data_IF_438001124173
#
_entry.id   IF_438001124173
#
_cell.length_a   1.000
_cell.length_b   1.000
_cell.length_c   1.000
_cell.angle_alpha   90.00
_cell.angle_beta   90.00
_cell.angle_gamma   90.00
#
_symmetry.space_group_name_H-M   'P 1'
#
loop_
_entity.id
_entity.type
_entity.pdbx_description
1 polymer ?
#
# COMPACT_ATOMS: atom_id res chain seq x y z
N UNK A 1 5.02 -14.60 -71.91
CA UNK A 1 5.10 -14.34 -71.34
C UNK A 1 4.61 -14.88 -69.67
N UNK A 2 5.02 -15.37 -68.80
CA UNK A 2 4.58 -16.01 -67.61
C UNK A 2 4.00 -15.12 -66.68
N UNK A 3 2.72 -15.51 -66.14
CA UNK A 3 2.80 -14.48 -64.68
C UNK A 3 2.98 -15.40 -63.82
N UNK A 4 3.45 -14.53 -63.02
CA UNK A 4 4.09 -14.82 -61.79
C UNK A 4 3.15 -15.07 -60.64
N UNK A 5 2.20 -16.10 -60.73
CA UNK A 5 1.53 -15.90 -59.04
C UNK A 5 2.20 -15.88 -58.23
N UNK A 6 2.25 -15.29 -57.37
CA UNK A 6 2.32 -14.53 -56.28
C UNK A 6 1.57 -15.72 -55.22
N UNK A 7 2.19 -16.72 -54.52
CA UNK A 7 1.62 -17.60 -53.66
C UNK A 7 1.79 -17.26 -52.16
N UNK A 8 0.78 -16.19 -51.74
CA UNK A 8 0.64 -15.52 -50.67
C UNK A 8 0.01 -16.89 -49.63
N UNK A 9 1.36 -16.99 -49.17
CA UNK A 9 1.74 -18.34 -47.71
C UNK A 9 0.56 -17.74 -46.82
N UNK A 10 -0.55 -18.57 -46.20
CA UNK A 10 -1.57 -17.91 -45.47
C UNK A 10 -0.27 -18.41 -44.55
N UNK A 11 0.17 -17.74 -43.40
CA UNK A 11 0.32 -18.66 -41.99
C UNK A 11 -0.61 -19.05 -41.29
N UNK A 12 -0.64 -20.13 -41.04
CA UNK A 12 -1.94 -20.79 -39.61
C UNK A 12 -1.42 -19.43 -38.43
N UNK A 13 -2.59 -19.19 -38.68
CA UNK A 13 -2.48 -18.02 -37.01
C UNK A 13 -2.66 -19.29 -36.19
N UNK A 14 -1.12 -19.40 -35.09
CA UNK A 14 -1.08 -20.13 -34.49
C UNK A 14 -1.97 -20.01 -33.03
N UNK A 15 -2.41 -21.63 -32.59
CA UNK A 15 -2.69 -22.08 -31.66
C UNK A 15 -2.46 -20.98 -30.71
N UNK A 16 -3.39 -19.76 -30.41
CA UNK A 16 -2.69 -19.55 -29.19
C UNK A 16 -2.87 -20.62 -27.88
N UNK A 17 -1.86 -21.81 -27.92
CA UNK A 17 -1.77 -21.86 -26.67
C UNK A 17 -2.76 -21.25 -25.19
N UNK A 18 -3.39 -22.05 -24.51
CA UNK A 18 -4.86 -21.41 -23.29
C UNK A 18 -3.67 -20.70 -22.45
N UNK A 19 -3.63 -19.73 -22.54
CA UNK A 19 -2.81 -18.80 -21.15
C UNK A 19 -3.36 -19.76 -20.20
N UNK A 20 -2.52 -20.58 -19.99
CA UNK A 20 -2.57 -21.38 -18.24
C UNK A 20 -2.22 -20.70 -17.40
N UNK A 21 -3.08 -19.83 -16.88
CA UNK A 21 -3.24 -18.93 -16.24
C UNK A 21 -2.70 -19.56 -14.69
N UNK A 22 -1.38 -19.12 -14.42
CA UNK A 22 -0.81 -19.51 -13.07
C UNK A 22 -1.86 -18.92 -12.13
N UNK A 23 -2.74 -19.68 -11.65
CA UNK A 23 -3.65 -19.81 -10.50
C UNK A 23 -3.09 -19.09 -9.61
N UNK A 24 -4.20 -18.23 -9.24
CA UNK A 24 -4.60 -17.69 -7.76
C UNK A 24 -2.96 -17.22 -6.88
N UNK A 25 -2.07 -16.11 -7.38
CA UNK A 25 -1.99 -15.96 -6.23
C UNK A 25 -3.01 -15.57 -5.38
N UNK A 26 -3.39 -16.35 -4.73
CA UNK A 26 -3.92 -15.70 -3.15
C UNK A 26 -2.87 -15.03 -2.21
N UNK A 27 -4.13 -13.90 -2.36
CA UNK A 27 -3.54 -12.51 -2.00
C UNK A 27 -3.71 -13.20 -0.45
N UNK A 28 -2.77 -13.92 -0.13
CA UNK A 28 -2.22 -14.34 1.23
C UNK A 28 -1.67 -12.86 1.95
N UNK A 29 -2.45 -12.07 2.70
CA UNK A 29 -2.27 -10.67 3.59
C UNK A 29 -1.45 -11.90 4.13
N UNK A 30 -0.53 -11.69 3.83
CA UNK A 30 0.62 -12.39 4.76
C UNK A 30 0.19 -12.06 6.09
N UNK A 31 0.93 -12.31 7.16
CA UNK A 31 1.22 -11.65 8.50
C UNK A 31 2.34 -10.96 8.25
N UNK A 32 3.32 -11.20 7.35
CA UNK A 32 4.39 -10.43 6.66
C UNK A 32 4.32 -9.35 6.00
N UNK A 33 2.97 -9.50 5.17
CA UNK A 33 2.70 -7.85 4.68
C UNK A 33 1.84 -6.90 5.30
N UNK A 34 1.15 -7.57 6.02
CA UNK A 34 0.25 -6.65 7.34
C UNK A 34 1.43 -5.74 8.18
N UNK A 35 2.17 -6.37 8.61
CA UNK A 35 3.52 -5.98 9.35
C UNK A 35 4.12 -4.98 9.18
N UNK A 36 4.68 -5.18 7.46
CA UNK A 36 5.07 -4.69 6.57
C UNK A 36 4.32 -2.89 6.57
N UNK A 37 3.04 -3.27 6.12
CA UNK A 37 2.22 -2.08 6.51
C UNK A 37 2.08 -1.37 7.62
N UNK A 38 2.13 -1.93 8.70
CA UNK A 38 2.03 -1.73 10.17
C UNK A 38 3.09 -0.68 10.39
N UNK A 39 4.71 -1.08 9.97
CA UNK A 39 5.72 -0.82 10.39
C UNK A 39 5.91 0.91 9.35
N UNK A 40 5.49 0.62 8.16
CA UNK A 40 5.86 1.61 7.24
C UNK A 40 4.87 3.17 7.51
N UNK A 41 3.34 2.71 8.65
CA UNK A 41 2.63 3.52 9.03
C UNK A 41 3.19 4.03 10.38
N UNK A 42 4.03 3.23 11.26
CA UNK A 42 5.02 3.83 12.42
C UNK A 42 5.69 4.97 11.86
N UNK A 43 6.73 4.13 10.83
CA UNK A 43 8.16 4.95 10.49
C UNK A 43 7.14 6.56 10.28
N UNK A 44 5.85 6.96 9.31
CA UNK A 44 5.18 8.08 8.76
C UNK A 44 4.88 8.83 9.75
N UNK A 45 4.30 8.16 10.86
CA UNK A 45 3.67 9.05 12.14
C UNK A 45 4.61 9.31 12.90
N UNK A 46 6.10 8.95 13.03
CA UNK A 46 6.99 9.20 13.61
C UNK A 46 7.31 10.39 13.25
N UNK A 47 7.80 10.59 11.63
CA UNK A 47 8.07 11.32 11.03
C UNK A 47 7.60 13.02 10.77
N UNK A 48 6.06 12.46 10.58
CA UNK A 48 5.56 13.45 10.78
C UNK A 48 5.52 14.31 12.33
N UNK A 49 5.09 13.53 13.27
CA UNK A 49 4.87 13.74 14.69
C UNK A 49 6.26 14.47 15.55
N UNK A 50 7.55 14.39 15.02
CA UNK A 50 8.45 14.75 15.49
C UNK A 50 8.44 16.42 15.09
N UNK A 51 8.04 16.89 13.67
CA UNK A 51 8.18 18.23 12.70
C UNK A 51 7.12 18.97 14.02
N UNK A 52 5.98 18.43 13.97
CA UNK A 52 4.61 18.82 14.42
C UNK A 52 5.03 18.87 15.80
N UNK A 53 5.38 18.40 17.05
CA UNK A 53 5.93 18.35 18.30
C UNK A 53 7.01 19.69 18.48
N UNK A 54 8.06 20.03 17.37
CA UNK A 54 8.80 20.96 17.42
C UNK A 54 7.93 22.24 17.38
N UNK A 55 7.44 22.24 16.41
CA UNK A 55 6.27 23.84 15.67
C UNK A 55 4.69 23.89 16.66
N UNK A 56 4.35 22.87 17.38
CA UNK A 56 3.47 22.93 18.35
C UNK A 56 3.22 23.00 20.28
N UNK A 57 4.59 22.58 20.36
CA UNK A 57 4.73 21.68 21.65
C UNK A 57 5.96 22.86 22.33
N UNK A 58 7.13 23.59 21.30
CA UNK A 58 8.24 24.21 21.53
C UNK A 58 9.60 23.24 21.15
N UNK A 59 9.54 22.19 21.13
CA UNK A 59 10.68 20.93 21.22
C UNK A 59 11.90 21.89 20.13
N UNK A 60 12.69 20.50 20.61
CA UNK A 60 14.34 21.10 20.09
C UNK A 60 14.28 20.70 18.08
N UNK A 61 14.60 21.86 18.30
CA UNK A 61 14.71 21.84 16.61
C UNK A 61 15.40 20.41 16.08
N UNK A 62 16.96 20.03 16.52
CA UNK A 62 16.96 18.42 16.72
C UNK A 62 16.18 17.17 16.47
N UNK A 63 14.79 17.69 16.37
CA UNK A 63 13.70 16.45 16.30
C UNK A 63 13.42 16.84 14.85
N UNK A 64 13.67 17.67 14.11
CA UNK A 64 13.68 16.99 12.35
C UNK A 64 14.76 16.52 11.41
N UNK A 65 16.00 15.90 12.15
CA UNK A 65 16.68 14.72 12.39
C UNK A 65 16.22 13.49 12.00
N UNK A 66 15.29 12.74 13.44
CA UNK A 66 15.03 11.70 13.00
C UNK A 66 13.82 11.88 12.64
N UNK A 67 13.25 12.69 12.50
CA UNK A 67 11.96 12.80 12.04
C UNK A 67 12.03 12.84 10.29
N UNK A 68 12.82 13.65 9.80
CA UNK A 68 13.50 13.44 8.30
C UNK A 68 14.12 11.81 7.60
N UNK A 69 14.75 11.25 8.70
CA UNK A 69 15.40 10.03 8.54
C UNK A 69 14.01 9.25 8.51
N UNK A 70 12.82 9.29 9.35
CA UNK A 70 12.38 8.23 9.62
C UNK A 70 11.23 8.33 8.35
N UNK A 71 10.61 9.45 7.57
CA UNK A 71 10.06 9.95 6.29
C UNK A 71 11.02 9.50 6.01
N UNK A 72 12.14 9.49 5.34
CA UNK A 72 13.22 8.37 4.21
C UNK A 72 12.93 7.27 4.46
N UNK A 73 13.25 6.73 5.58
CA UNK A 73 12.45 4.99 6.15
C UNK A 73 11.58 4.87 5.29
N UNK A 74 10.38 5.68 5.80
CA UNK A 74 9.07 5.15 5.02
C UNK A 74 8.91 5.10 3.81
N UNK A 75 9.37 6.21 3.03
CA UNK A 75 9.66 6.45 1.41
C UNK A 75 10.32 5.09 0.70
N UNK A 76 11.47 4.57 1.51
CA UNK A 76 11.72 3.33 0.95
C UNK A 76 10.91 1.94 1.30
N UNK A 77 10.30 1.68 2.96
CA UNK A 77 9.31 0.60 2.85
C UNK A 77 8.27 0.53 2.02
N UNK A 78 7.78 1.65 1.15
CA UNK A 78 6.60 1.81 0.44
C UNK A 78 7.11 1.20 -0.98
N UNK A 79 8.17 1.13 -1.18
CA UNK A 79 9.15 0.47 -2.56
C UNK A 79 9.27 -0.98 -2.03
N UNK A 80 9.37 -1.64 -1.17
CA UNK A 80 9.15 -3.08 -1.04
C UNK A 80 8.08 -3.72 -1.38
N UNK A 81 7.12 -2.83 -1.33
CA UNK A 81 5.35 -3.72 -1.70
C UNK A 81 5.76 -3.87 -3.84
N UNK A 82 5.24 -4.97 -3.77
CA UNK A 82 5.55 -5.71 -5.29
C UNK A 82 4.21 -5.57 -5.92
N UNK A 83 3.04 -4.24 -5.66
CA UNK A 83 2.20 -4.38 -6.86
C UNK A 83 2.11 -2.74 -7.39
N UNK A 84 1.39 -2.61 -8.18
CA UNK A 84 0.92 -1.22 -8.48
C UNK A 84 0.90 0.02 -7.39
N UNK A 85 1.40 0.95 -7.53
CA UNK A 85 1.68 2.05 -6.46
C UNK A 85 0.49 2.43 -5.93
N UNK A 86 -0.63 2.65 -6.67
CA UNK A 86 -1.83 3.07 -6.25
C UNK A 86 -2.69 1.93 -5.36
N UNK A 87 -2.50 0.44 -5.87
CA UNK A 87 -3.14 -0.15 -4.92
C UNK A 87 -2.17 -0.30 -3.26
N UNK A 88 -1.33 -0.12 -3.91
CA UNK A 88 -0.29 0.00 -2.09
C UNK A 88 -1.25 0.91 -1.51
N UNK A 89 -1.10 2.40 -1.82
CA UNK A 89 -1.44 3.13 -1.24
C UNK A 89 -3.04 3.32 -0.63
N UNK A 90 -3.76 2.62 -1.58
CA UNK A 90 -4.88 2.08 -1.13
C UNK A 90 -4.94 1.16 -0.24
N UNK A 91 -4.04 -0.02 0.61
CA UNK A 91 -4.28 -1.25 0.56
C UNK A 91 -3.31 -0.25 2.21
N UNK A 92 -2.35 0.23 2.36
CA UNK A 92 -1.46 0.80 3.30
C UNK A 92 -2.44 2.05 4.02
N UNK A 93 -3.38 3.02 3.43
CA UNK A 93 -4.31 4.05 4.02
C UNK A 93 -5.28 3.51 4.60
N UNK A 94 -5.43 1.84 5.04
CA UNK A 94 -6.75 1.07 5.90
C UNK A 94 -5.89 0.95 7.16
N UNK A 95 -4.56 0.66 6.80
CA UNK A 95 -3.93 0.20 7.92
C UNK A 95 -3.27 1.17 8.50
N UNK A 96 -3.34 2.22 7.48
CA UNK A 96 -2.44 3.64 8.46
C UNK A 96 -3.65 4.31 9.61
N UNK A 97 -4.75 4.23 8.96
CA UNK A 97 -5.94 4.90 9.59
C UNK A 97 -5.97 4.14 10.98
N UNK A 98 -5.69 2.40 10.77
CA UNK A 98 -6.04 1.73 12.24
C UNK A 98 -4.77 1.86 12.94
N UNK A 99 -3.05 1.99 12.49
CA UNK A 99 -2.16 2.24 13.68
C UNK A 99 -2.63 3.78 14.08
N UNK A 100 -3.10 4.71 13.43
CA UNK A 100 -3.24 6.02 13.83
C UNK A 100 -4.04 6.17 15.11
N UNK A 101 -4.86 5.14 15.14
CA UNK A 101 -6.21 5.10 16.07
C UNK A 101 -5.06 4.47 17.38
N UNK A 102 -4.29 3.73 17.13
CA UNK A 102 -3.68 3.03 17.94
C UNK A 102 -2.49 4.22 19.14
N UNK A 103 -2.00 4.73 18.14
CA UNK A 103 -0.94 5.74 18.25
C UNK A 103 -2.02 6.72 18.81
N UNK A 104 -2.97 7.27 18.56
CA UNK A 104 -3.82 8.34 19.11
C UNK A 104 -4.19 7.97 21.05
N UNK A 105 -3.87 6.88 21.22
CA UNK A 105 -4.44 6.30 22.41
C UNK A 105 -3.10 5.75 23.00
N UNK A 106 -1.83 5.18 22.33
CA UNK A 106 -1.09 5.08 23.45
C UNK A 106 -0.10 5.83 23.38
N UNK A 107 0.16 7.23 22.52
CA UNK A 107 1.34 8.36 22.67
C UNK A 107 0.48 9.71 23.12
N UNK A 108 -0.67 10.02 22.51
CA UNK A 108 -1.47 11.40 22.52
C UNK A 108 -2.30 10.75 24.15
N UNK A 109 -2.15 9.34 24.60
CA UNK A 109 -3.06 9.13 25.82
C UNK A 109 -4.54 9.80 25.30
N UNK A 110 -4.88 10.18 24.79
CA UNK A 110 -6.44 10.18 24.13
C UNK A 110 -7.52 8.70 23.87
N UNK A 111 -8.48 8.58 24.55
CA UNK A 111 -9.36 7.39 24.38
C UNK A 111 -9.90 7.34 23.06
N UNK A 112 -10.05 6.62 22.36
CA UNK A 112 -10.29 6.23 20.98
C UNK A 112 -12.53 5.98 21.54
N UNK A 113 -12.63 6.68 20.33
CA UNK A 113 -14.42 7.18 20.96
C UNK A 113 -15.22 5.52 19.92
N UNK A 114 -16.44 5.22 19.95
CA UNK A 114 -17.37 4.59 19.25
C UNK A 114 -17.20 5.09 17.64
N UNK A 115 -17.23 6.29 17.53
CA UNK A 115 -16.94 7.06 15.59
C UNK A 115 -15.38 6.74 15.83
N UNK A 116 -14.53 6.64 15.79
CA UNK A 116 -13.18 6.08 15.36
C UNK A 116 -13.23 4.51 14.94
N UNK A 117 -13.67 3.97 16.38
CA UNK A 117 -13.88 2.46 15.51
C UNK A 117 -14.32 2.23 14.35
N UNK A 118 -15.92 3.06 14.47
CA UNK A 118 -16.77 2.85 12.99
C UNK A 118 -15.82 3.35 11.96
N UNK A 119 -15.26 4.61 11.64
CA UNK A 119 -14.21 4.95 11.09
C UNK A 119 -13.74 4.12 10.74
N UNK A 120 -12.57 3.84 11.41
CA UNK A 120 -11.58 2.50 11.38
C UNK A 120 -12.33 1.20 10.50
N UNK A 121 -13.21 0.64 10.97
CA UNK A 121 -14.16 -0.21 10.44
C UNK A 121 -14.06 -0.40 8.60
N UNK A 122 -15.33 1.01 8.83
CA UNK A 122 -15.10 1.25 7.28
C UNK A 122 -14.02 1.45 6.29
N UNK A 123 -13.11 2.10 7.09
CA UNK A 123 -11.62 1.87 6.02
C UNK A 123 -11.11 0.92 5.82
N UNK A 124 -11.02 -0.30 6.86
CA UNK A 124 -10.43 -1.44 6.42
C UNK A 124 -11.51 -2.37 5.63
N UNK A 125 -12.89 -2.14 5.76
CA UNK A 125 -13.95 -2.74 4.29
C UNK A 125 -13.34 -2.25 3.65
N UNK A 126 -13.16 -0.75 2.90
CA UNK A 126 -12.80 0.30 1.70
C UNK A 126 -11.98 -0.59 1.47
N UNK A 127 -10.89 -0.69 2.00
CA UNK A 127 -9.18 -0.79 1.83
C UNK A 127 -9.48 -2.64 1.07
N UNK A 128 -10.06 -3.07 1.89
CA UNK A 128 -10.69 -4.80 2.14
C UNK A 128 -11.07 -5.14 0.54
N UNK A 129 -12.38 -4.03 -0.06
CA UNK A 129 -12.68 -4.20 -1.40
C UNK A 129 -11.40 -3.92 -2.44
N UNK A 130 -10.70 -2.92 -2.14
CA UNK A 130 -9.60 -2.24 -3.19
C UNK A 130 -8.91 -3.87 -3.44
N UNK A 131 -8.07 -4.55 -2.38
CA UNK A 131 -7.00 -5.33 -2.08
C UNK A 131 -7.55 -6.69 -2.53
N UNK A 132 -8.81 -6.77 -2.37
CA UNK A 132 -9.35 -8.42 -3.05
C UNK A 132 -10.47 -8.06 -4.06
N UNK A 133 -10.78 -6.75 -5.17
CA UNK A 133 -10.89 -6.65 -6.34
C UNK A 133 -10.55 -7.82 -7.34
N UNK A 134 -11.51 -8.41 -8.15
CA UNK A 134 -11.59 -9.80 -9.20
C UNK A 134 -10.64 -8.77 -10.26
N UNK A 135 -9.73 -9.26 -10.49
CA UNK A 135 -9.07 -9.15 -12.03
C UNK A 135 -9.23 -9.41 -12.93
N UNK A 136 -10.03 -8.67 -13.73
CA UNK A 136 -10.86 -8.59 -15.04
C UNK A 136 -9.83 -8.55 -16.14
#
# INVERSE_FOLDING_TARGET
MPTREVSVLKKPIGSRAPFRGKTTARFHLSMKTFLLYAVTAVAEIVGCYLPWRWLKEGGSIWLLVPGALSLALFAWLLTLHGTAAGRVYAAYGGVYVAVAIVWLWGVDKVRPTLWDAAGVVFTLAGMAIIAFQPRF
#
